data_IF_828571840839
#
_entry.id   IF_828571840839
#
_cell.length_a   1.000
_cell.length_b   1.000
_cell.length_c   1.000
_cell.angle_alpha   90.00
_cell.angle_beta   90.00
_cell.angle_gamma   90.00
#
_symmetry.space_group_name_H-M   'P 1'
#
loop_
_entity.id
_entity.type
_entity.pdbx_description
1 polymer ?
#
# COMPACT_ATOMS: atom_id res chain seq x y z
N UNK A 1 21.72 8.61 -18.81
CA UNK A 1 20.76 7.16 -18.60
C UNK A 1 20.17 6.85 -17.19
N UNK A 2 19.06 6.55 -17.06
CA UNK A 2 18.49 6.69 -15.55
C UNK A 2 18.79 5.04 -15.08
N UNK A 3 19.29 4.37 -16.07
CA UNK A 3 19.46 2.75 -15.72
C UNK A 3 20.93 2.42 -15.66
N UNK A 4 21.83 1.02 -15.17
CA UNK A 4 23.18 0.88 -15.33
C UNK A 4 22.77 -0.60 -14.88
N UNK A 5 23.33 -1.63 -16.02
CA UNK A 5 23.59 -3.15 -15.81
C UNK A 5 24.84 -3.44 -15.96
N UNK A 6 24.81 -4.49 -15.62
CA UNK A 6 26.12 -5.42 -15.29
C UNK A 6 25.58 -7.19 -15.53
N UNK A 7 26.98 -7.80 -15.97
CA UNK A 7 26.35 -9.19 -15.94
C UNK A 7 27.32 -10.28 -15.70
N UNK A 8 26.95 -10.99 -15.17
CA UNK A 8 28.09 -11.98 -14.45
C UNK A 8 27.67 -13.53 -15.15
N UNK A 9 28.98 -13.70 -16.21
CA UNK A 9 28.70 -15.25 -17.40
C UNK A 9 29.26 -16.07 -16.89
N UNK A 10 28.49 -17.23 -17.40
CA UNK A 10 30.11 -18.54 -16.90
C UNK A 10 29.78 -19.58 -15.72
N UNK A 11 28.34 -18.68 -15.03
CA UNK A 11 28.34 -19.36 -13.72
C UNK A 11 27.75 -20.91 -14.21
N UNK A 12 28.52 -22.09 -12.94
CA UNK A 12 27.84 -23.11 -13.33
C UNK A 12 27.59 -23.98 -11.84
N UNK A 13 26.92 -23.37 -10.88
CA UNK A 13 26.10 -23.39 -9.63
C UNK A 13 25.08 -22.23 -9.54
N UNK A 14 24.05 -23.37 -8.72
CA UNK A 14 22.79 -22.54 -8.22
C UNK A 14 23.16 -21.62 -7.15
N UNK A 15 22.48 -20.71 -7.96
CA UNK A 15 23.03 -19.35 -6.68
C UNK A 15 21.27 -18.22 -6.45
N UNK A 16 21.35 -18.77 -4.98
CA UNK A 16 20.70 -18.50 -4.14
C UNK A 16 20.19 -17.36 -3.79
N UNK A 17 21.28 -16.33 -3.29
CA UNK A 17 21.63 -14.88 -2.72
C UNK A 17 22.83 -14.29 -3.87
N UNK A 18 22.60 -13.09 -4.03
CA UNK A 18 23.09 -11.97 -4.27
C UNK A 18 23.46 -10.70 -3.45
N UNK A 19 24.99 -10.70 -3.00
CA UNK A 19 25.39 -9.64 -2.24
C UNK A 19 25.84 -8.62 -2.55
N UNK A 20 25.55 -7.29 -2.70
CA UNK A 20 26.04 -6.38 -2.92
C UNK A 20 26.71 -5.32 -1.82
N UNK A 21 27.97 -4.74 -2.24
CA UNK A 21 28.12 -3.48 -1.55
C UNK A 21 28.43 -2.65 -2.02
N UNK A 22 27.02 -1.46 -1.69
CA UNK A 22 26.87 -0.03 -2.48
C UNK A 22 27.78 0.66 -1.50
N UNK A 23 28.37 1.77 -2.31
CA UNK A 23 29.09 2.88 -1.54
C UNK A 23 28.58 4.32 -2.56
N UNK A 24 27.78 5.17 -1.50
CA UNK A 24 27.72 6.21 -2.20
C UNK A 24 28.85 7.61 -2.35
N UNK A 25 28.59 8.06 -2.85
CA UNK A 25 29.33 9.50 -3.68
C UNK A 25 28.92 9.79 -2.05
N UNK A 26 29.72 11.02 -1.24
CA UNK A 26 29.56 11.95 -0.31
C UNK A 26 28.29 12.94 -0.85
N UNK A 27 28.47 13.64 -2.11
CA UNK A 27 27.53 14.48 -2.58
C UNK A 27 26.09 13.38 -2.49
N UNK A 28 26.34 12.46 -3.01
CA UNK A 28 24.96 11.58 -3.09
C UNK A 28 24.36 11.24 -1.58
N UNK A 29 25.20 10.71 -0.82
CA UNK A 29 25.02 10.74 0.90
C UNK A 29 23.92 11.89 0.97
N UNK A 30 24.75 13.00 1.00
CA UNK A 30 24.14 14.56 1.42
C UNK A 30 23.09 14.92 0.42
N UNK A 31 22.76 14.42 -0.58
CA UNK A 31 21.97 14.81 -1.28
C UNK A 31 20.72 13.65 -1.19
N UNK A 32 20.66 12.43 -0.57
CA UNK A 32 19.63 11.01 -0.56
C UNK A 32 18.76 11.74 0.43
N UNK A 33 17.52 12.28 0.01
CA UNK A 33 16.02 12.29 0.68
C UNK A 33 16.26 11.15 1.64
N UNK A 34 15.70 11.02 2.75
CA UNK A 34 15.49 10.22 3.88
C UNK A 34 15.20 8.45 3.46
N UNK A 35 14.38 8.41 2.48
CA UNK A 35 13.91 7.33 1.93
C UNK A 35 14.42 7.07 0.47
N UNK A 36 15.17 7.21 -0.45
CA UNK A 36 15.34 7.00 -1.28
C UNK A 36 16.22 5.70 -1.53
N UNK A 37 15.59 4.61 -1.82
CA UNK A 37 16.22 2.87 -1.90
C UNK A 37 16.45 3.06 -3.42
N UNK A 38 17.74 2.19 -3.81
CA UNK A 38 18.32 1.54 -5.14
C UNK A 38 17.26 0.44 -5.64
N UNK A 39 16.93 0.71 -6.46
CA UNK A 39 16.12 -0.40 -7.47
C UNK A 39 16.62 -1.18 -7.95
N UNK A 40 16.29 -2.74 -7.44
CA UNK A 40 17.13 -3.41 -8.59
C UNK A 40 16.48 -4.27 -8.83
N UNK A 41 16.83 -4.75 -10.11
CA UNK A 41 16.16 -5.89 -10.96
C UNK A 41 16.91 -6.78 -11.32
N UNK A 42 16.72 -7.94 -11.10
CA UNK A 42 18.06 -9.30 -11.05
C UNK A 42 17.22 -10.18 -12.41
N UNK A 43 18.13 -10.25 -13.43
CA UNK A 43 17.41 -11.36 -14.36
C UNK A 43 18.10 -12.48 -14.39
N UNK A 44 17.81 -13.62 -14.36
CA UNK A 44 18.41 -15.05 -14.29
C UNK A 44 18.17 -16.14 -15.82
N UNK A 45 19.08 -16.35 -16.23
CA UNK A 45 19.26 -17.57 -17.40
C UNK A 45 19.75 -18.79 -16.29
N UNK A 46 19.02 -19.63 -16.41
CA UNK A 46 19.69 -21.33 -15.88
C UNK A 46 18.74 -22.19 -16.67
N UNK A 47 19.23 -23.53 -15.99
CA UNK A 47 19.08 -24.90 -16.45
C UNK A 47 17.43 -25.01 -17.06
N UNK A 48 16.76 -24.35 -16.10
CA UNK A 48 15.36 -24.26 -16.07
C UNK A 48 15.05 -23.57 -17.65
N UNK A 49 15.94 -22.29 -17.75
CA UNK A 49 15.23 -21.23 -19.64
C UNK A 49 16.92 -20.90 -19.51
N UNK A 50 16.87 -20.85 -20.32
CA UNK A 50 18.35 -20.41 -21.08
C UNK A 50 18.27 -19.22 -21.85
N UNK A 51 16.87 -18.36 -21.74
CA UNK A 51 16.81 -16.93 -21.66
C UNK A 51 16.43 -16.74 -20.48
N UNK A 52 16.86 -15.29 -20.63
CA UNK A 52 16.92 -14.39 -19.15
C UNK A 52 15.41 -14.23 -19.13
N UNK A 53 14.94 -14.04 -17.54
CA UNK A 53 13.73 -13.85 -17.00
C UNK A 53 13.93 -13.06 -15.22
N UNK A 54 13.87 -12.30 -15.36
CA UNK A 54 13.42 -11.51 -14.31
C UNK A 54 12.94 -12.51 -12.63
N UNK A 55 14.03 -12.25 -12.07
CA UNK A 55 13.73 -12.15 -10.39
C UNK A 55 12.76 -11.36 -10.00
N UNK A 56 11.89 -11.59 -8.61
CA UNK A 56 11.25 -10.69 -8.46
C UNK A 56 12.33 -9.08 -7.66
N UNK A 57 11.39 -7.58 -8.04
CA UNK A 57 12.48 -6.61 -7.81
C UNK A 57 12.81 -6.60 -6.72
N UNK A 58 14.22 -6.60 -6.26
CA UNK A 58 14.20 -6.11 -4.81
C UNK A 58 14.97 -4.31 -4.79
N UNK A 59 14.95 -4.08 -3.50
CA UNK A 59 15.63 -2.48 -3.57
C UNK A 59 16.41 -2.55 -2.00
N UNK A 60 17.54 -1.85 -2.63
CA UNK A 60 18.82 -2.13 -1.20
C UNK A 60 18.28 -0.87 -0.97
N UNK A 61 18.50 -0.53 0.62
CA UNK A 61 19.00 0.48 1.17
C UNK A 61 20.39 0.28 2.05
N UNK A 62 21.07 1.62 1.41
CA UNK A 62 22.30 1.47 2.18
C UNK A 62 22.39 1.34 3.56
N UNK A 63 21.68 2.46 4.30
CA UNK A 63 21.07 2.26 5.69
C UNK A 63 21.22 1.15 6.17
N UNK A 64 20.31 0.00 5.48
CA UNK A 64 19.88 -1.23 6.28
C UNK A 64 20.75 -2.41 5.14
N UNK A 65 21.83 -2.66 5.81
CA UNK A 65 23.19 -3.87 5.46
C UNK A 65 21.89 -5.15 4.92
N UNK A 66 20.91 -5.82 6.09
CA UNK A 66 20.42 -6.68 5.33
C UNK A 66 19.40 -6.34 4.14
N UNK A 67 19.20 -5.45 3.68
CA UNK A 67 18.63 -5.44 2.37
C UNK A 67 19.79 -5.33 1.27
N UNK A 68 20.83 -5.28 1.31
CA UNK A 68 21.92 -5.92 0.53
C UNK A 68 22.04 -7.03 -0.29
N UNK A 69 21.56 -8.23 0.66
CA UNK A 69 21.24 -9.20 0.51
C UNK A 69 19.96 -9.79 -0.14
N UNK A 70 19.91 -9.96 -1.86
CA UNK A 70 18.49 -10.50 -2.48
C UNK A 70 18.96 -12.11 -3.12
N UNK A 71 17.47 -12.48 -2.27
CA UNK A 71 17.81 -13.58 -2.89
C UNK A 71 17.00 -13.68 -4.01
N UNK A 72 17.36 -14.86 -5.05
CA UNK A 72 16.99 -15.52 -6.20
C UNK A 72 16.42 -17.10 -5.99
N UNK A 73 15.54 -17.80 -7.01
CA UNK A 73 14.73 -18.47 -6.97
C UNK A 73 15.29 -19.28 -8.69
N UNK A 74 16.37 -19.39 -8.65
CA UNK A 74 16.64 -20.30 -9.60
C UNK A 74 16.25 -21.50 -9.77
N UNK A 75 15.67 -22.25 -11.65
CA UNK A 75 15.49 -23.70 -11.85
C UNK A 75 17.11 -24.20 -11.82
N UNK A 76 17.59 -24.65 -10.90
CA UNK A 76 18.81 -25.18 -11.13
C UNK A 76 20.01 -24.78 -11.05
N UNK A 77 21.40 -24.91 -12.05
CA UNK A 77 22.09 -24.40 -12.00
C UNK A 77 21.81 -22.39 -13.04
N UNK A 78 22.77 -21.55 -12.42
CA UNK A 78 22.53 -20.06 -13.37
C UNK A 78 23.99 -20.48 -14.47
N UNK A 79 23.50 -19.99 -15.86
CA UNK A 79 24.65 -19.78 -16.40
C UNK A 79 25.25 -18.26 -16.68
N UNK A 80 24.07 -17.58 -15.99
CA UNK A 80 24.19 -16.09 -16.03
C UNK A 80 23.19 -15.32 -14.93
N UNK A 81 23.60 -14.30 -14.68
CA UNK A 81 22.79 -13.11 -13.93
C UNK A 81 23.29 -11.95 -13.95
N UNK A 82 22.31 -10.91 -14.51
CA UNK A 82 22.14 -9.79 -15.01
C UNK A 82 21.32 -8.60 -14.04
N UNK A 83 22.22 -7.94 -13.32
CA UNK A 83 21.58 -6.53 -12.75
C UNK A 83 21.68 -5.77 -12.92
N UNK A 84 20.24 -5.07 -13.15
CA UNK A 84 20.22 -3.89 -13.68
C UNK A 84 19.62 -2.64 -12.38
N UNK A 85 20.62 -1.97 -11.77
CA UNK A 85 20.01 -0.59 -10.99
C UNK A 85 19.01 0.12 -11.85
N UNK A 86 17.72 0.79 -11.64
CA UNK A 86 16.79 1.39 -12.80
C UNK A 86 16.36 2.80 -11.76
N UNK A 87 16.24 3.33 -10.69
CA UNK A 87 16.25 4.54 -10.36
C UNK A 87 17.59 5.47 -9.88
N UNK A 88 19.03 5.31 -10.70
CA UNK A 88 19.99 5.82 -10.24
C UNK A 88 19.72 7.45 -10.37
N UNK A 89 19.33 8.06 -11.24
CA UNK A 89 18.94 9.52 -11.43
C UNK A 89 18.30 10.06 -10.11
N UNK A 90 17.49 9.38 -9.65
CA UNK A 90 16.65 10.14 -8.20
C UNK A 90 17.79 9.48 -6.85
N UNK A 91 18.92 8.87 -7.22
CA UNK A 91 19.63 8.18 -5.72
C UNK A 91 21.28 9.09 -5.87
N UNK A 92 21.64 9.14 -7.22
CA UNK A 92 22.93 10.31 -7.36
C UNK A 92 23.84 8.84 -7.81
N UNK A 93 24.82 9.30 -7.68
CA UNK A 93 26.06 8.35 -7.82
C UNK A 93 26.03 7.48 -7.18
N UNK A 94 25.93 6.10 -7.52
CA UNK A 94 26.53 4.44 -6.41
C UNK A 94 27.37 3.75 -6.90
N UNK A 95 28.51 3.58 -6.05
CA UNK A 95 29.84 2.95 -6.64
C UNK A 95 29.38 1.08 -5.57
N UNK A 96 29.00 0.24 -6.76
CA UNK A 96 29.14 -1.41 -6.02
C UNK A 96 30.75 -1.55 -6.10
N UNK A 97 31.09 -2.08 -4.97
CA UNK A 97 32.57 -2.02 -4.86
C UNK A 97 32.83 -3.44 -4.40
N UNK A 98 32.08 -4.32 -4.05
CA UNK A 98 32.27 -5.64 -4.03
C UNK A 98 30.68 -6.56 -4.27
N UNK A 99 30.52 -7.81 -4.78
CA UNK A 99 29.44 -9.08 -5.35
C UNK A 99 30.28 -10.23 -5.08
N UNK A 100 28.98 -10.82 -4.07
CA UNK A 100 29.10 -12.09 -3.89
C UNK A 100 27.83 -12.86 -4.14
N UNK A 101 28.34 -14.14 -4.44
CA UNK A 101 27.16 -14.77 -4.12
C UNK A 101 27.02 -16.04 -3.06
N UNK A 102 26.24 -16.81 -3.04
CA UNK A 102 25.73 -17.56 -1.84
C UNK A 102 25.99 -17.16 -0.74
N UNK A 103 26.32 -15.64 -0.66
CA UNK A 103 26.85 -15.38 1.39
C UNK A 103 25.75 -15.00 2.42
N UNK A 104 26.23 -15.75 3.37
CA UNK A 104 25.38 -16.08 4.46
C UNK A 104 25.06 -14.84 5.07
N UNK A 105 23.24 -14.50 4.71
CA UNK A 105 22.67 -13.50 5.46
C UNK A 105 22.82 -12.90 6.69
N UNK A 106 23.38 -12.08 7.59
CA UNK A 106 23.71 -12.23 8.83
C UNK A 106 22.72 -12.22 9.20
N UNK A 107 22.73 -12.51 10.53
CA UNK A 107 21.01 -12.60 11.13
C UNK A 107 21.17 -11.52 11.84
N UNK A 108 19.97 -10.93 11.57
CA UNK A 108 19.62 -9.30 12.23
C UNK A 108 18.31 -9.49 12.70
N UNK A 109 17.90 -9.38 14.19
CA UNK A 109 17.08 -9.63 14.63
C UNK A 109 15.99 -7.80 14.33
N UNK A 110 14.85 -8.70 13.85
CA UNK A 110 13.62 -7.66 13.87
C UNK A 110 12.75 -7.78 14.45
N UNK A 111 12.54 -6.98 15.62
CA UNK A 111 11.88 -6.81 16.54
C UNK A 111 10.93 -6.40 16.42
N UNK A 112 10.21 -5.39 15.60
CA UNK A 112 8.74 -5.53 15.02
C UNK A 112 8.22 -6.49 14.67
N UNK A 113 9.25 -7.55 13.50
CA UNK A 113 8.33 -8.60 13.20
C UNK A 113 8.39 -9.63 14.17
N UNK A 114 9.01 -9.63 15.06
CA UNK A 114 9.32 -10.63 15.93
C UNK A 114 8.13 -9.98 17.43
N UNK A 115 7.18 -9.00 17.49
CA UNK A 115 6.58 -8.48 18.40
C UNK A 115 5.51 -8.95 17.30
N UNK A 116 5.04 -8.71 16.57
CA UNK A 116 4.07 -8.91 15.56
C UNK A 116 3.59 -10.52 15.41
N UNK A 117 4.86 -11.16 15.17
CA UNK A 117 4.71 -12.66 15.70
C UNK A 117 4.12 -13.20 16.78
N UNK A 118 4.58 -12.34 17.63
CA UNK A 118 4.24 -12.54 19.05
C UNK A 118 2.82 -12.33 19.56
N UNK A 119 2.58 -11.37 19.31
CA UNK A 119 0.90 -10.49 18.99
C UNK A 119 0.24 -11.45 18.79
N UNK A 120 0.34 -12.29 17.08
CA UNK A 120 -0.66 -13.07 16.48
C UNK A 120 -0.67 -14.50 16.82
N UNK A 121 0.89 -15.33 17.67
CA UNK A 121 0.45 -16.14 18.55
C UNK A 121 -0.40 -16.33 20.02
N UNK A 122 -0.22 -15.02 20.81
CA UNK A 122 -1.10 -14.49 21.87
C UNK A 122 -2.14 -14.26 21.35
N UNK A 123 -2.70 -14.25 20.62
CA UNK A 123 -4.39 -13.95 19.85
C UNK A 123 -4.76 -15.39 19.43
N UNK A 124 -3.91 -16.60 19.01
CA UNK A 124 -4.51 -17.49 18.14
C UNK A 124 -4.05 -18.45 19.85
N UNK A 125 -3.36 -18.26 20.82
CA UNK A 125 -3.56 -19.10 21.94
C UNK A 125 -4.56 -18.60 22.81
N UNK A 126 -4.99 -17.32 23.12
CA UNK A 126 -6.36 -16.58 23.49
C UNK A 126 -7.60 -17.37 23.02
N UNK A 127 -7.63 -17.27 21.85
CA UNK A 127 -9.14 -17.92 20.90
C UNK A 127 -8.79 -19.49 20.56
N UNK A 128 -7.95 -20.18 21.60
CA UNK A 128 -7.86 -22.14 21.37
C UNK A 128 -9.06 -22.37 22.02
N UNK A 129 -9.38 -23.57 20.96
CA UNK A 129 -10.81 -24.50 21.73
C UNK A 129 -11.07 -24.54 23.20
N UNK A 130 -10.03 -24.72 24.10
CA UNK A 130 -10.28 -24.50 25.52
C UNK A 130 -9.92 -23.66 26.11
N UNK A 131 -9.93 -22.24 25.81
CA UNK A 131 -9.97 -21.00 26.42
C UNK A 131 -11.27 -21.03 27.10
N UNK A 132 -11.30 -20.94 28.39
CA UNK A 132 -12.69 -19.92 28.99
C UNK A 132 -13.59 -18.99 28.36
N UNK A 133 -12.84 -18.52 26.80
CA UNK A 133 -13.88 -17.58 26.48
C UNK A 133 -14.73 -18.20 25.51
N UNK A 134 -14.70 -19.63 25.29
CA UNK A 134 -16.14 -20.52 24.68
C UNK A 134 -17.08 -20.88 25.64
N UNK A 135 -16.79 -20.86 27.26
CA UNK A 135 -17.71 -21.42 27.99
C UNK A 135 -18.52 -20.28 28.63
N UNK A 136 -17.83 -18.91 28.13
CA UNK A 136 -18.87 -17.56 28.33
C UNK A 136 -19.57 -17.13 27.48
N UNK A 137 -21.27 -16.96 28.30
CA UNK A 137 -22.01 -16.17 26.85
C UNK A 137 -21.58 -14.55 27.19
N UNK A 138 -21.74 -14.46 26.15
CA UNK A 138 -22.02 -13.10 25.65
C UNK A 138 -22.94 -12.28 26.02
N UNK A 139 -22.49 -11.52 27.32
CA UNK A 139 -24.05 -10.54 27.74
C UNK A 139 -23.80 -9.15 27.84
N UNK A 140 -24.66 -8.72 27.06
CA UNK A 140 -24.64 -6.98 26.83
C UNK A 140 -25.12 -6.13 28.09
N UNK A 141 -26.10 -6.71 28.87
CA UNK A 141 -26.38 -6.15 30.00
C UNK A 141 -25.09 -6.14 31.00
N UNK A 142 -24.00 -6.77 30.97
CA UNK A 142 -22.80 -6.86 31.82
C UNK A 142 -21.80 -5.56 31.35
N UNK A 143 -21.63 -4.48 31.91
CA UNK A 143 -20.41 -3.53 31.57
C UNK A 143 -18.99 -4.08 31.60
N UNK A 144 -18.80 -5.04 31.94
CA UNK A 144 -17.80 -5.34 31.41
C UNK A 144 -17.59 -6.14 29.87
N UNK A 145 -18.41 -6.42 29.44
CA UNK A 145 -19.21 -7.09 28.27
C UNK A 145 -18.88 -5.79 27.66
N UNK A 146 -19.56 -5.23 27.18
CA UNK A 146 -19.65 -3.66 26.41
C UNK A 146 -17.98 -3.02 26.86
N UNK A 147 -17.64 -2.98 27.84
CA UNK A 147 -15.80 -2.71 27.37
C UNK A 147 -15.30 -3.87 27.17
N UNK A 148 -15.04 -4.58 27.14
CA UNK A 148 -14.97 -5.70 25.94
C UNK A 148 -14.75 -5.52 24.67
N UNK A 149 -16.15 -4.94 24.23
CA UNK A 149 -16.69 -4.62 22.53
C UNK A 149 -15.66 -3.49 22.68
N UNK A 150 -15.91 -2.33 23.42
CA UNK A 150 -15.03 -1.35 23.00
C UNK A 150 -13.17 -1.56 22.70
N UNK A 151 -12.73 -2.15 23.61
CA UNK A 151 -11.61 -2.66 23.69
C UNK A 151 -11.55 -3.47 22.33
N UNK A 152 -11.77 -4.28 22.06
CA UNK A 152 -11.88 -4.64 20.43
C UNK A 152 -11.82 -3.89 19.51
N UNK A 153 -12.69 -2.92 19.17
CA UNK A 153 -13.06 -2.07 18.19
C UNK A 153 -11.44 -1.12 18.22
N UNK A 154 -11.01 -0.83 19.62
CA UNK A 154 -10.33 -0.26 19.64
C UNK A 154 -8.85 -0.81 19.04
N UNK A 155 -8.37 -1.74 19.59
CA UNK A 155 -7.63 -2.79 19.03
C UNK A 155 -7.26 -3.13 17.12
N UNK A 156 -8.88 -2.87 16.86
CA UNK A 156 -9.07 -3.28 15.58
C UNK A 156 -8.69 -1.56 14.36
N UNK A 157 -8.88 -1.03 15.18
CA UNK A 157 -8.93 0.90 14.76
C UNK A 157 -7.02 1.04 14.72
N UNK A 158 -6.40 0.05 15.95
CA UNK A 158 -5.55 0.69 15.95
C UNK A 158 -4.18 -0.20 15.00
N UNK A 159 -4.97 -1.59 14.30
CA UNK A 159 -4.60 -2.16 13.40
C UNK A 159 -4.62 -1.44 12.00
N UNK A 160 -5.52 -0.95 11.85
CA UNK A 160 -5.92 -0.43 10.56
C UNK A 160 -4.96 0.60 10.40
N UNK A 161 -4.47 1.93 11.30
CA UNK A 161 -3.78 2.73 11.42
C UNK A 161 -2.31 2.26 11.06
N UNK A 162 -2.13 1.72 11.84
CA UNK A 162 -0.69 0.70 11.60
C UNK A 162 -0.39 0.30 10.26
N UNK A 163 -1.40 -0.49 9.79
CA UNK A 163 -1.18 -0.79 8.64
C UNK A 163 -1.31 0.26 7.20
N UNK A 164 -2.29 1.17 7.64
CA UNK A 164 -2.19 2.37 6.64
C UNK A 164 -0.61 3.06 6.59
N UNK A 165 -0.35 3.68 8.17
CA UNK A 165 1.07 3.95 8.02
C UNK A 165 2.21 3.01 7.54
N UNK A 166 1.72 2.27 7.35
CA UNK A 166 2.87 1.00 7.27
C UNK A 166 3.31 0.76 5.66
N UNK A 167 2.30 1.42 4.92
CA UNK A 167 2.51 1.77 3.63
C UNK A 167 2.65 3.04 2.89
N UNK A 168 3.99 3.21 3.50
CA UNK A 168 4.87 4.48 2.82
C UNK A 168 4.70 5.18 1.90
N UNK A 169 4.47 4.08 0.78
CA UNK A 169 4.27 4.16 -0.69
C UNK A 169 3.06 5.19 -0.79
N UNK A 170 1.94 4.89 -0.51
CA UNK A 170 0.47 4.82 -0.66
C UNK A 170 0.37 6.61 0.48
N UNK A 171 1.19 7.06 1.54
CA UNK A 171 1.02 7.90 2.58
C UNK A 171 1.86 8.93 1.84
N UNK A 172 3.02 8.64 1.24
CA UNK A 172 3.54 9.40 0.49
C UNK A 172 2.97 10.04 -0.53
N UNK A 173 2.07 9.26 -1.41
CA UNK A 173 1.52 9.47 -2.34
C UNK A 173 0.20 10.46 -2.27
N UNK A 174 -0.39 10.11 -1.51
CA UNK A 174 -1.94 11.01 -1.22
C UNK A 174 -1.07 13.04 -0.10
N UNK A 175 0.07 12.82 0.03
CA UNK A 175 0.58 13.79 0.61
C UNK A 175 1.11 14.72 -0.55
N UNK A 176 1.85 14.01 -1.44
CA UNK A 176 2.54 15.29 -2.24
C UNK A 176 1.65 15.48 -3.48
N UNK A 177 1.86 16.77 -4.15
CA UNK A 177 1.02 17.44 -5.19
C UNK A 177 1.52 16.87 -6.55
N UNK A 178 2.81 15.99 -6.95
CA UNK A 178 2.82 14.96 -7.99
C UNK A 178 1.73 13.77 -8.61
N UNK A 179 0.60 13.54 -8.11
CA UNK A 179 0.03 12.57 -8.43
C UNK A 179 -1.51 13.41 -8.62
N UNK A 180 -1.82 13.63 -9.88
CA UNK A 180 -2.64 14.20 -10.73
C UNK A 180 -4.05 12.98 -10.46
N UNK A 181 -3.87 11.78 -10.55
CA UNK A 181 -5.25 11.41 -10.52
C UNK A 181 -6.11 10.71 -8.98
N UNK A 182 -4.80 11.31 -7.76
CA UNK A 182 -5.39 11.39 -6.36
C UNK A 182 -5.40 12.58 -5.74
N UNK A 183 -5.57 13.66 -6.82
CA UNK A 183 -5.95 14.90 -6.61
C UNK A 183 -7.73 15.43 -6.81
N UNK A 184 -8.22 14.33 -7.34
CA UNK A 184 -9.86 14.41 -7.66
C UNK A 184 -10.78 15.03 -6.97
N UNK A 185 -10.86 14.68 -5.85
CA UNK A 185 -11.32 15.08 -4.47
C UNK A 185 -10.70 16.42 -4.03
N UNK A 186 -9.70 16.56 -4.27
CA UNK A 186 -8.91 17.81 -3.70
C UNK A 186 -9.49 19.32 -4.56
N UNK A 187 -8.78 18.58 -6.25
CA UNK A 187 -9.67 19.37 -7.09
C UNK A 187 -11.13 20.11 -6.90
N UNK A 188 -11.60 18.78 -6.77
CA UNK A 188 -13.48 18.85 -6.42
C UNK A 188 -13.62 19.96 -5.13
N UNK A 189 -13.19 19.87 -4.01
CA UNK A 189 -13.59 20.59 -3.11
C UNK A 189 -12.67 22.52 -3.00
N UNK A 190 -11.71 22.52 -3.63
CA UNK A 190 -11.40 23.87 -4.38
C UNK A 190 -13.05 24.07 -5.43
N UNK A 191 -12.92 23.51 -6.01
CA UNK A 191 -14.21 23.98 -7.30
C UNK A 191 -15.55 24.30 -6.17
N UNK A 192 -15.67 23.49 -5.60
CA UNK A 192 -17.05 23.69 -4.37
C UNK A 192 -17.52 25.09 -3.52
N UNK A 193 -16.14 25.18 -3.36
CA UNK A 193 -15.26 26.30 -2.69
C UNK A 193 -15.65 27.27 -3.43
N UNK A 194 -15.51 27.85 -4.47
CA UNK A 194 -15.69 28.11 -5.53
C UNK A 194 -17.12 28.60 -6.16
N UNK A 195 -17.91 27.66 -5.63
CA UNK A 195 -19.23 27.77 -6.11
C UNK A 195 -19.55 26.70 -7.44
N UNK A 196 -18.81 26.41 -7.89
CA UNK A 196 -19.06 25.53 -8.81
C UNK A 196 -18.65 23.77 -9.09
N UNK A 197 -19.13 23.16 -9.77
CA UNK A 197 -18.91 21.33 -9.68
C UNK A 197 -17.72 20.87 -11.15
N UNK A 198 -17.62 22.06 -11.82
CA UNK A 198 -16.24 21.76 -12.54
C UNK A 198 -15.25 21.68 -12.29
N UNK A 199 -13.98 21.17 -12.90
CA UNK A 199 -12.86 21.19 -12.37
C UNK A 199 -12.16 22.28 -13.43
N UNK A 200 -10.85 23.35 -12.47
CA UNK A 200 -10.41 24.28 -13.16
C UNK A 200 -9.66 24.00 -14.24
N UNK A 201 -9.47 22.63 -14.32
CA UNK A 201 -8.59 22.22 -15.59
C UNK A 201 -8.95 22.20 -16.59
N UNK A 202 -7.99 22.69 -17.88
CA UNK A 202 -8.02 23.33 -18.85
C UNK A 202 -8.24 22.19 -19.94
N UNK A 203 -9.62 21.19 -20.58
CA UNK A 203 -9.45 20.46 -21.39
C UNK A 203 -8.37 20.81 -22.91
N UNK A 204 -7.77 19.91 -23.02
CA UNK A 204 -6.76 20.06 -24.89
C UNK A 204 -7.37 20.83 -25.14
N UNK A 205 -7.04 21.59 -26.40
CA UNK A 205 -8.04 21.51 -27.99
C UNK A 205 -7.91 20.77 -29.22
N UNK A 206 -7.09 19.60 -28.68
CA UNK A 206 -7.48 18.52 -29.67
C UNK A 206 -8.40 17.75 -28.88
N UNK A 207 -9.06 17.50 -28.08
CA UNK A 207 -9.85 16.60 -27.09
C UNK A 207 -11.63 17.54 -27.62
N UNK A 208 -11.48 19.06 -27.33
CA UNK A 208 -12.30 19.71 -27.51
C UNK A 208 -12.76 19.80 -29.16
N UNK A 209 -11.75 19.61 -29.85
CA UNK A 209 -11.91 19.48 -31.00
C UNK A 209 -12.58 17.80 -31.82
N UNK A 210 -12.16 16.78 -31.14
CA UNK A 210 -12.87 15.35 -31.16
C UNK A 210 -14.60 15.32 -31.42
N UNK A 211 -14.95 14.68 -32.61
CA UNK A 211 -16.88 14.53 -32.49
C UNK A 211 -17.06 13.78 -31.13
N UNK A 212 -16.14 13.06 -30.89
CA UNK A 212 -16.77 11.58 -29.83
C UNK A 212 -14.54 12.02 -28.44
N UNK A 213 -14.97 12.85 -27.67
CA UNK A 213 -14.00 12.74 -26.61
C UNK A 213 -13.68 11.40 -26.00
N UNK A 214 -14.84 10.67 -26.16
CA UNK A 214 -14.56 9.34 -25.35
C UNK A 214 -14.40 8.05 -25.87
N UNK A 215 -13.82 8.58 -27.51
CA UNK A 215 -13.43 7.02 -27.84
C UNK A 215 -11.35 6.94 -27.80
N UNK A 216 -11.41 5.42 -27.25
CA UNK A 216 -9.88 6.23 -26.51
C UNK A 216 -9.07 5.07 -28.01
N UNK A 217 -9.87 4.42 -28.62
CA UNK A 217 -8.75 4.44 -29.81
C UNK A 217 -8.03 5.43 -30.50
N UNK A 218 -9.21 6.36 -30.66
CA UNK A 218 -8.87 7.79 -31.16
C UNK A 218 -8.35 8.78 -30.68
N UNK A 219 -8.06 8.73 -29.21
CA UNK A 219 -7.47 9.86 -28.34
C UNK A 219 -5.99 8.94 -28.62
N UNK A 220 -5.97 7.69 -28.71
CA UNK A 220 -4.56 7.44 -28.50
C UNK A 220 -3.80 7.33 -29.71
N UNK A 221 -4.25 7.16 -30.79
CA UNK A 221 -3.59 7.09 -32.60
C UNK A 221 -3.71 8.32 -32.06
N UNK A 222 -4.29 9.08 -32.02
CA UNK A 222 -4.02 11.21 -32.39
C UNK A 222 -2.88 11.32 -31.15
N UNK A 223 -2.32 10.84 -30.34
CA UNK A 223 -1.87 11.20 -28.88
C UNK A 223 -2.71 12.99 -28.24
N UNK A 224 -3.91 12.42 -28.03
CA UNK A 224 -4.69 13.39 -27.49
C UNK A 224 -4.55 13.83 -25.73
N UNK A 225 -3.54 14.51 -25.05
CA UNK A 225 -3.69 14.94 -23.79
C UNK A 225 -4.87 14.70 -23.46
N UNK A 226 -5.67 14.46 -22.07
CA UNK A 226 -6.32 14.25 -21.53
C UNK A 226 -6.83 13.37 -19.63
N UNK A 227 -7.20 13.85 -18.70
CA UNK A 227 -7.34 14.21 -17.52
C UNK A 227 -7.74 12.60 -17.15
N UNK A 228 -6.88 11.68 -17.34
CA UNK A 228 -7.69 10.25 -16.32
C UNK A 228 -8.49 10.42 -15.52
N UNK A 229 -8.91 9.38 -15.49
CA UNK A 229 -10.34 9.27 -14.33
C UNK A 229 -11.38 10.23 -14.27
N UNK A 230 -11.61 11.21 -15.47
CA UNK A 230 -12.55 12.18 -15.40
C UNK A 230 -13.61 12.40 -16.28
N UNK A 231 -14.81 13.16 -15.95
CA UNK A 231 -15.86 13.00 -17.29
C UNK A 231 -15.40 14.41 -17.72
N UNK A 232 -15.56 14.62 -19.06
CA UNK A 232 -15.78 15.40 -19.79
C UNK A 232 -16.90 16.18 -20.51
N UNK A 233 -17.28 17.57 -20.35
CA UNK A 233 -19.02 17.34 -20.72
C UNK A 233 -18.39 18.81 -20.98
N UNK A 234 -19.06 19.25 -22.31
CA UNK A 234 -19.15 21.17 -22.63
C UNK A 234 -18.14 21.78 -22.75
N UNK A 235 -16.78 20.89 -22.90
CA UNK A 235 -15.64 22.12 -22.50
C UNK A 235 -14.88 22.18 -21.24
N UNK A 236 -15.18 21.30 -19.91
CA UNK A 236 -14.90 21.36 -18.73
C UNK A 236 -14.82 19.67 -18.03
N UNK A 237 -14.26 19.45 -17.18
CA UNK A 237 -14.16 18.18 -16.30
C UNK A 237 -14.42 18.54 -15.36
N UNK A 238 -15.30 17.08 -15.05
CA UNK A 238 -15.83 16.90 -14.31
C UNK A 238 -15.74 15.40 -13.02
N UNK A 239 -15.24 15.82 -11.66
CA UNK A 239 -15.24 14.43 -11.09
C UNK A 239 -16.76 13.50 -10.84
N UNK A 240 -16.60 11.98 -11.50
CA UNK A 240 -17.57 11.46 -11.40
C UNK A 240 -18.37 10.23 -10.58
N UNK A 241 -17.09 10.10 -9.79
CA UNK A 241 -17.16 9.87 -8.35
C UNK A 241 -18.23 10.03 -7.27
N UNK A 242 -18.85 9.61 -6.40
CA UNK A 242 -19.84 10.34 -5.70
C UNK A 242 -19.09 11.59 -4.73
N UNK A 243 -19.75 12.29 -4.46
CA UNK A 243 -19.25 13.54 -4.48
C UNK A 243 -19.74 13.75 -2.06
N UNK A 244 -20.21 12.75 -1.63
CA UNK A 244 -20.01 12.61 -0.77
C UNK A 244 -18.58 12.62 0.40
N UNK A 245 -18.11 12.01 -0.09
CA UNK A 245 -16.31 11.71 0.51
C UNK A 245 -15.99 13.17 0.51
N UNK A 246 -16.30 13.94 -0.87
CA UNK A 246 -15.77 15.37 -0.82
C UNK A 246 -16.10 16.42 0.17
N UNK A 247 -17.27 16.20 0.31
CA UNK A 247 -18.04 16.93 1.42
C UNK A 247 -17.67 17.10 2.99
N UNK A 248 -17.43 15.39 2.84
CA UNK A 248 -17.53 14.74 4.36
C UNK A 248 -15.70 15.30 5.14
N UNK A 249 -15.14 15.04 4.05
CA UNK A 249 -13.83 15.18 4.27
C UNK A 249 -12.65 16.18 4.02
N UNK A 250 -12.55 16.37 2.06
CA UNK A 250 -12.09 17.44 1.84
C UNK A 250 -12.43 18.41 2.22
N UNK A 251 -13.60 19.49 1.77
CA UNK A 251 -14.57 20.28 2.05
C UNK A 251 -13.67 20.93 3.33
N UNK A 252 -14.36 20.54 4.60
CA UNK A 252 -14.23 20.75 5.84
C UNK A 252 -12.45 21.26 5.77
N UNK A 253 -11.90 20.27 5.88
CA UNK A 253 -10.73 20.52 5.79
C UNK A 253 -9.84 21.11 5.13
N UNK A 254 -10.34 21.50 4.14
CA UNK A 254 -9.58 22.21 3.20
C UNK A 254 -10.52 24.12 3.89
N UNK A 255 -11.07 24.33 4.53
CA UNK A 255 -11.92 25.09 4.78
C UNK A 255 -11.14 25.49 6.34
N UNK A 256 -10.65 24.49 7.42
CA UNK A 256 -10.20 24.85 8.54
C UNK A 256 -8.51 25.09 8.11
N UNK A 257 -7.87 23.83 7.13
CA UNK A 257 -6.55 23.91 6.95
C UNK A 257 -5.77 24.66 6.02
N UNK A 258 -6.93 25.19 4.92
CA UNK A 258 -5.97 25.35 3.62
C UNK A 258 -5.46 24.56 3.11
N UNK A 259 -5.24 23.52 3.27
CA UNK A 259 -4.49 22.66 2.90
C UNK A 259 -5.09 21.05 2.11
N UNK A 260 -4.48 20.51 1.65
CA UNK A 260 -4.80 19.09 0.82
C UNK A 260 -5.19 18.18 2.17
N UNK A 261 -6.60 17.27 2.16
CA UNK A 261 -6.95 16.38 3.08
C UNK A 261 -5.94 15.14 2.37
N UNK A 262 -5.23 14.36 3.76
CA UNK A 262 -4.63 13.43 3.06
C UNK A 262 -5.95 11.84 3.01
N UNK A 263 -5.88 11.27 1.37
CA UNK A 263 -6.69 10.24 1.67
C UNK A 263 -6.44 9.27 2.43
N UNK A 264 -5.54 8.74 2.72
CA UNK A 264 -5.29 7.48 3.64
C UNK A 264 -5.79 7.69 4.98
N UNK A 265 -6.15 9.26 5.39
CA UNK A 265 -6.58 9.31 6.77
C UNK A 265 -8.08 9.19 6.31
N UNK A 266 -8.50 9.86 5.60
CA UNK A 266 -9.99 9.51 4.93
C UNK A 266 -10.88 7.86 4.76
N UNK A 267 -9.82 7.13 4.30
CA UNK A 267 -9.93 5.55 4.49
C UNK A 267 -9.51 4.79 5.51
N UNK A 268 -8.52 5.04 6.50
CA UNK A 268 -8.38 5.09 7.95
C UNK A 268 -9.68 4.70 8.83
N UNK A 269 -10.10 6.31 8.39
CA UNK A 269 -11.44 6.31 9.29
C UNK A 269 -12.58 6.15 8.94
N UNK A 270 -12.88 5.89 7.36
CA UNK A 270 -14.21 5.29 7.10
C UNK A 270 -13.84 3.39 7.66
N UNK A 271 -12.83 3.01 7.31
CA UNK A 271 -12.80 1.69 7.65
C UNK A 271 -12.52 1.19 9.29
N UNK A 272 -11.89 1.83 10.08
CA UNK A 272 -12.66 1.73 11.46
C UNK A 272 -13.92 2.19 11.93
N UNK A 273 -15.04 3.18 11.07
CA UNK A 273 -16.21 2.93 10.59
C UNK A 273 -17.01 1.78 10.59
N UNK A 274 -16.71 1.45 9.38
CA UNK A 274 -16.67 -0.15 9.07
C UNK A 274 -16.73 -1.41 9.75
N UNK A 275 -15.05 -1.32 10.61
CA UNK A 275 -15.06 -2.04 11.50
C UNK A 275 -16.19 -2.20 12.51
N UNK A 276 -16.21 -0.76 13.19
CA UNK A 276 -17.25 -0.46 14.11
C UNK A 276 -18.91 -0.91 14.01
N UNK A 277 -19.01 -1.25 12.60
CA UNK A 277 -20.53 -1.20 12.19
C UNK A 277 -20.67 -2.91 11.98
N UNK A 278 -19.67 -3.54 11.79
CA UNK A 278 -19.95 -4.89 11.62
C UNK A 278 -19.47 -5.39 12.89
N UNK A 279 -19.09 -5.11 13.61
CA UNK A 279 -19.19 -5.60 15.53
C UNK A 279 -20.34 -4.91 15.86
N UNK A 280 -21.03 -4.34 15.69
CA UNK A 280 -22.35 -3.63 15.88
C UNK A 280 -23.38 -4.49 15.18
N UNK A 281 -23.47 -4.90 13.93
CA UNK A 281 -24.29 -5.82 13.00
C UNK A 281 -23.91 -7.27 13.55
N UNK A 282 -23.19 -8.00 13.88
CA UNK A 282 -22.54 -8.94 14.03
C UNK A 282 -23.08 -8.85 15.79
N UNK A 283 -23.23 -8.20 16.52
CA UNK A 283 -23.87 -8.26 18.23
C UNK A 283 -25.14 -8.15 17.82
N UNK A 284 -25.78 -7.42 16.83
CA UNK A 284 -27.49 -7.45 16.89
C UNK A 284 -27.87 -8.81 16.69
N UNK A 285 -27.13 -9.40 15.64
CA UNK A 285 -27.48 -10.95 15.06
C UNK A 285 -27.56 -11.46 15.57
N UNK A 286 -26.56 -11.73 16.76
CA UNK A 286 -26.22 -12.86 17.92
C UNK A 286 -27.38 -12.53 18.66
N UNK A 287 -27.41 -11.42 19.15
CA UNK A 287 -28.96 -11.02 19.80
C UNK A 287 -30.00 -11.47 19.75
N UNK A 288 -30.23 -11.68 18.35
CA UNK A 288 -31.58 -12.14 17.76
C UNK A 288 -31.61 -13.46 17.61
N UNK A 289 -31.07 -14.10 16.98
CA UNK A 289 -30.76 -15.62 16.90
C UNK A 289 -30.02 -16.39 17.45
N UNK A 290 -28.95 -15.78 17.85
CA UNK A 290 -28.04 -16.64 18.75
C UNK A 290 -27.69 -16.22 20.08
N UNK A 291 -28.73 -16.65 20.76
CA UNK A 291 -28.67 -15.34 22.09
C UNK A 291 -27.74 -16.04 23.52
N UNK A 292 -26.91 -17.78 22.77
CA UNK A 292 -26.02 -18.52 23.61
C UNK A 292 -24.80 -18.24 23.12
N UNK A 293 -24.24 -17.30 22.18
CA UNK A 293 -23.27 -17.55 21.43
C UNK A 293 -21.77 -16.75 22.36
N UNK A 294 -21.36 -17.84 22.63
CA UNK A 294 -19.60 -17.14 23.57
C UNK A 294 -19.47 -16.66 23.09
N UNK A 295 -18.18 -15.63 24.40
CA UNK A 295 -17.06 -14.52 23.55
C UNK A 295 -16.04 -15.17 22.50
N UNK A 296 -15.71 -16.45 22.87
CA UNK A 296 -14.74 -16.95 22.16
C UNK A 296 -15.29 -17.00 20.39
N UNK A 297 -16.32 -17.33 20.36
CA UNK A 297 -17.19 -17.64 18.63
C UNK A 297 -17.51 -16.39 18.09
N UNK A 298 -18.11 -15.48 19.15
CA UNK A 298 -18.39 -13.75 18.78
C UNK A 298 -17.25 -12.90 18.12
N UNK A 299 -15.84 -13.50 18.75
CA UNK A 299 -14.53 -13.10 18.56
C UNK A 299 -13.87 -12.89 17.22
N UNK A 300 -14.23 -14.77 17.32
CA UNK A 300 -13.38 -14.86 15.81
C UNK A 300 -14.48 -14.75 15.05
N UNK A 301 -15.79 -14.61 14.88
CA UNK A 301 -17.02 -14.22 13.59
C UNK A 301 -16.70 -12.82 13.27
N UNK A 302 -16.21 -12.01 14.54
CA UNK A 302 -15.75 -10.82 14.29
C UNK A 302 -14.50 -10.20 13.27
N UNK A 303 -13.23 -11.22 13.78
CA UNK A 303 -12.16 -11.21 12.88
C UNK A 303 -12.31 -11.85 11.45
N UNK A 304 -13.06 -13.10 11.60
CA UNK A 304 -13.50 -13.30 9.99
C UNK A 304 -14.48 -12.30 9.28
N UNK A 305 -15.44 -11.60 9.65
CA UNK A 305 -16.15 -10.67 8.95
C UNK A 305 -14.97 -9.47 8.71
N UNK A 306 -14.36 -9.03 9.40
CA UNK A 306 -13.40 -7.56 9.40
C UNK A 306 -12.48 -8.43 8.11
N UNK A 307 -12.23 -9.54 7.93
CA UNK A 307 -10.74 -10.08 7.12
C UNK A 307 -11.84 -10.30 6.10
N UNK A 308 -12.25 -11.01 5.95
CA UNK A 308 -13.28 -11.10 4.72
C UNK A 308 -14.34 -10.21 4.00
N UNK A 309 -14.44 -9.54 4.91
CA UNK A 309 -14.83 -8.37 4.43
C UNK A 309 -14.27 -7.14 3.65
N UNK A 310 -12.87 -7.11 3.40
CA UNK A 310 -11.46 -6.24 2.74
C UNK A 310 -10.78 -5.55 3.36
N UNK A 311 -11.87 -5.29 4.98
CA UNK A 311 -10.98 -4.33 5.57
C UNK A 311 -9.19 -4.47 5.99
N UNK A 312 -8.46 -5.67 5.77
CA UNK A 312 -7.25 -5.28 5.77
C UNK A 312 -6.68 -5.35 4.10
N UNK A 313 -7.49 -5.39 3.03
CA UNK A 313 -7.25 -4.93 1.83
C UNK A 313 -7.39 -3.21 1.57
N UNK A 314 -8.58 -2.88 2.21
CA UNK A 314 -8.88 -1.25 2.90
C UNK A 314 -7.21 -0.83 3.27
N UNK A 315 -7.17 -1.09 4.75
CA UNK A 315 -6.23 -0.27 5.16
C UNK A 315 -4.27 -0.44 4.27
N UNK A 316 -4.36 -1.44 3.56
CA UNK A 316 -3.11 -1.90 3.05
C UNK A 316 -3.13 -0.93 1.40
N UNK A 317 -3.79 -0.76 0.95
CA UNK A 317 -4.05 0.15 -0.09
C UNK A 317 -5.12 1.45 -0.04
N UNK A 318 -4.89 2.33 1.24
CA UNK A 318 -5.64 3.37 1.17
C UNK A 318 -5.78 4.41 -0.19
N UNK A 319 -6.68 4.04 -1.25
CA UNK A 319 -6.82 4.93 -2.37
C UNK A 319 -8.14 5.75 -1.95
N UNK A 320 -8.29 6.58 -3.00
CA UNK A 320 -9.54 7.46 -2.88
C UNK A 320 -10.73 6.71 -3.46
N UNK A 321 -10.26 5.31 -4.13
CA UNK A 321 -11.19 4.73 -4.80
C UNK A 321 -12.14 4.21 -3.39
N UNK A 322 -11.45 3.96 -2.40
CA UNK A 322 -11.80 3.10 -1.11
C UNK A 322 -12.58 4.10 0.01
N UNK A 323 -12.79 5.68 -0.39
CA UNK A 323 -14.09 6.57 0.11
C UNK A 323 -14.75 6.45 -0.60
#
# INVERSE_FOLDING_TARGET
SDSSSFEITGLNATVRSIHFTPTLSDAAAAAQKTDSKIQVVIALADEGNANYYNNPAGSVDPKNPASTYISLDPAGKCHSVKVTFTNLADVGSCTVTGISLNEKVPFNLDVARMASVLAILLVLFALRPQSGLYSRVLDKRLTRHGILIACIIAVQCVVVFVLVLSNTHYVSMTQTASYENQFQYQKLAVALTEGHLYLDDVPSEALQAMSNPYDTQARVAGGVPYLWDHAYFHGKYYVYFGILPCLVFYVPWLLVTHTGFPTWLGVAICDCVYAAGLMYLLSRVCKRWFPRTSIGVFLVLDVMLFVAGGGIILARTPSMYFL
#
